data_IF_281927583312
#
_entry.id   IF_281927583312
#
_cell.length_a   1.000
_cell.length_b   1.000
_cell.length_c   1.000
_cell.angle_alpha   90.00
_cell.angle_beta   90.00
_cell.angle_gamma   90.00
#
_symmetry.space_group_name_H-M   'P 1'
#
loop_
_entity.id
_entity.type
_entity.pdbx_description
1 polymer ?
#
# COMPACT_ATOMS: atom_id res chain seq x y z
N UNK A 1 -9.52 12.90 16.33
CA UNK A 1 -8.26 11.54 16.47
C UNK A 1 -7.57 11.28 17.45
N UNK A 2 -8.25 9.92 18.05
CA UNK A 2 -7.36 9.28 19.14
C UNK A 2 -5.74 9.60 19.22
N UNK A 3 -5.78 9.11 20.97
CA UNK A 3 -3.88 9.81 20.85
C UNK A 3 -3.33 8.21 20.14
N UNK A 4 -4.17 6.87 20.47
CA UNK A 4 -3.58 5.43 20.17
C UNK A 4 -3.32 5.58 18.55
N UNK A 5 -4.56 6.40 17.44
CA UNK A 5 -3.97 6.25 16.47
C UNK A 5 -3.33 7.32 15.86
N UNK A 6 -2.75 8.39 16.71
CA UNK A 6 -2.07 9.13 16.19
C UNK A 6 -0.18 8.67 16.60
N UNK A 7 -0.24 8.21 17.57
CA UNK A 7 1.02 7.51 17.94
C UNK A 7 1.20 6.22 16.92
N UNK A 8 0.44 5.74 16.44
CA UNK A 8 0.46 4.75 15.76
C UNK A 8 0.76 4.70 14.50
N UNK A 9 0.59 6.21 13.83
CA UNK A 9 0.76 7.22 12.55
C UNK A 9 2.53 7.27 12.29
N UNK A 10 2.63 7.98 13.45
CA UNK A 10 4.10 8.49 13.89
C UNK A 10 4.91 7.30 14.11
N UNK A 11 4.58 5.94 14.45
CA UNK A 11 5.22 4.97 14.27
C UNK A 11 5.48 4.49 13.14
N UNK A 12 4.27 4.15 12.55
CA UNK A 12 4.00 3.53 11.48
C UNK A 12 5.10 4.28 10.39
N UNK A 13 4.97 5.53 10.07
CA UNK A 13 5.40 6.61 9.03
C UNK A 13 7.46 5.92 9.79
N UNK A 14 8.21 6.27 10.77
CA UNK A 14 9.23 5.60 11.07
C UNK A 14 9.34 4.73 10.32
N UNK A 15 8.90 3.14 10.97
CA UNK A 15 8.92 2.17 10.10
C UNK A 15 8.98 1.92 8.67
N UNK A 16 8.05 2.86 7.88
CA UNK A 16 7.69 3.23 6.90
C UNK A 16 9.22 3.38 6.01
N UNK A 17 9.79 4.68 6.49
CA UNK A 17 11.07 4.92 6.45
C UNK A 17 12.17 4.27 6.38
N UNK A 18 12.10 3.23 7.51
CA UNK A 18 12.88 2.55 7.83
C UNK A 18 12.91 1.58 6.65
N UNK A 19 11.79 1.14 6.63
CA UNK A 19 11.62 -0.42 5.18
C UNK A 19 11.84 0.08 4.01
N UNK A 20 11.71 1.73 3.79
CA UNK A 20 11.96 1.87 2.18
C UNK A 20 13.32 1.85 2.05
N UNK A 21 14.20 2.78 3.32
CA UNK A 21 15.55 2.77 3.27
C UNK A 21 16.54 1.57 2.75
N UNK A 22 15.64 0.60 3.81
CA UNK A 22 16.61 -1.30 3.45
C UNK A 22 16.08 -2.02 2.31
N UNK A 23 15.04 -0.97 1.65
CA UNK A 23 14.75 -2.23 0.25
C UNK A 23 15.41 -0.87 -0.96
N UNK A 24 16.18 0.24 -1.03
CA UNK A 24 16.32 0.98 -1.70
C UNK A 24 18.23 1.33 -1.26
N UNK A 25 18.94 0.90 -0.42
CA UNK A 25 20.05 1.58 -0.26
C UNK A 25 21.29 1.06 -0.63
N UNK A 26 20.34 -0.01 -1.54
CA UNK A 26 21.89 -0.75 -2.12
C UNK A 26 22.53 -0.31 -3.38
N UNK A 27 21.46 0.48 -4.05
CA UNK A 27 21.33 1.40 -5.16
C UNK A 27 20.70 2.60 -5.16
N UNK A 28 21.14 3.62 -4.30
CA UNK A 28 20.17 4.61 -4.18
C UNK A 28 20.89 5.09 -2.92
N UNK A 29 21.41 6.98 -3.41
CA UNK A 29 21.46 7.70 -2.76
C UNK A 29 20.37 7.59 -1.56
N UNK A 30 20.81 7.51 -0.05
CA UNK A 30 20.59 7.98 1.43
C UNK A 30 19.39 9.63 1.22
N UNK A 31 20.45 10.71 0.44
CA UNK A 31 19.33 11.30 0.36
C UNK A 31 17.72 11.62 -1.06
N UNK A 32 17.95 10.70 -1.91
CA UNK A 32 17.11 10.29 -2.98
C UNK A 32 15.98 9.63 -2.14
N UNK A 33 16.39 8.58 -1.40
CA UNK A 33 15.43 7.61 -0.48
C UNK A 33 14.53 8.37 0.52
N UNK A 34 15.30 9.32 0.92
CA UNK A 34 14.28 10.16 1.55
C UNK A 34 13.44 11.46 1.46
N UNK A 35 13.99 11.61 0.19
CA UNK A 35 13.41 13.05 -0.71
C UNK A 35 11.96 12.23 -1.26
N UNK A 36 12.14 10.28 -1.89
CA UNK A 36 10.95 9.78 -2.48
C UNK A 36 10.24 9.29 -1.24
N UNK A 37 10.58 8.51 -0.22
CA UNK A 37 9.51 8.62 1.00
C UNK A 37 8.79 9.74 1.62
N UNK A 38 9.53 10.98 2.26
CA UNK A 38 9.28 11.98 2.20
C UNK A 38 7.91 12.74 1.53
N UNK A 39 8.04 12.53 -0.19
CA UNK A 39 7.16 12.88 -0.62
C UNK A 39 6.17 12.28 -0.88
N UNK A 40 5.91 10.52 -0.60
CA UNK A 40 4.92 9.49 -0.64
C UNK A 40 4.06 9.92 0.45
N UNK A 41 5.07 9.87 1.61
CA UNK A 41 4.38 10.12 3.13
C UNK A 41 3.31 11.60 3.18
N UNK A 42 3.71 12.80 2.55
CA UNK A 42 2.90 13.92 2.63
C UNK A 42 1.92 13.81 1.86
N UNK A 43 1.69 12.88 0.49
CA UNK A 43 0.58 13.02 -0.50
C UNK A 43 -0.34 11.96 0.61
N UNK A 44 0.38 11.28 1.11
CA UNK A 44 -0.66 10.34 1.67
C UNK A 44 -1.04 10.46 2.75
N UNK A 45 -0.54 11.42 3.68
CA UNK A 45 -1.46 12.08 4.85
C UNK A 45 -2.47 13.29 4.03
N UNK A 46 -1.93 13.87 3.08
CA UNK A 46 -2.62 15.51 2.91
C UNK A 46 -4.09 14.75 1.92
N UNK A 47 -3.79 13.45 1.68
CA UNK A 47 -5.11 12.39 0.71
C UNK A 47 -5.66 11.64 2.08
N UNK A 48 -5.56 11.61 3.35
CA UNK A 48 -6.45 11.43 4.81
C UNK A 48 -6.60 12.78 5.08
N UNK A 49 -5.90 13.85 4.74
CA UNK A 49 -6.71 15.24 5.77
C UNK A 49 -7.74 15.49 4.70
N UNK A 50 -7.50 15.67 3.36
CA UNK A 50 -8.67 16.11 2.63
C UNK A 50 -9.89 15.02 2.72
N UNK A 51 -9.67 13.59 2.50
CA UNK A 51 -10.66 12.87 3.41
C UNK A 51 -11.29 12.93 4.65
N UNK A 52 -10.63 13.29 5.37
CA UNK A 52 -11.30 13.88 6.74
C UNK A 52 -12.11 15.17 6.84
N UNK A 53 -12.20 16.23 5.84
CA UNK A 53 -13.04 17.54 5.34
C UNK A 53 -13.55 17.49 4.57
N UNK A 54 -13.80 16.35 3.81
CA UNK A 54 -14.76 16.11 2.31
C UNK A 54 -15.27 15.11 2.98
N UNK A 55 -15.41 13.97 2.46
CA UNK A 55 -15.70 12.51 3.19
C UNK A 55 -15.37 11.46 4.04
N UNK A 56 -15.68 11.29 5.53
CA UNK A 56 -14.42 10.49 5.66
C UNK A 56 -14.46 8.97 5.38
N UNK A 57 -15.21 8.23 4.78
CA UNK A 57 -15.64 7.23 3.64
C UNK A 57 -14.79 7.08 2.84
N UNK A 58 -14.58 8.21 2.04
CA UNK A 58 -13.27 8.27 0.76
C UNK A 58 -11.70 8.19 1.31
N UNK A 59 -11.63 8.08 2.59
CA UNK A 59 -10.37 7.99 2.84
C UNK A 59 -8.95 7.11 2.55
N UNK A 60 -9.31 6.01 2.39
CA UNK A 60 -8.75 5.19 1.78
C UNK A 60 -8.25 5.07 -0.23
N UNK A 61 -9.17 5.75 -0.82
CA UNK A 61 -9.26 6.33 -2.18
C UNK A 61 -8.17 7.46 -1.89
N UNK A 62 -8.83 8.44 -1.18
CA UNK A 62 -7.69 9.43 -0.95
C UNK A 62 -6.31 9.09 -1.05
N UNK A 63 -6.68 8.14 0.02
CA UNK A 63 -4.89 7.39 0.54
C UNK A 63 -4.33 7.34 -1.01
N UNK A 64 -5.16 6.26 -1.52
CA UNK A 64 -4.36 5.27 -2.66
C UNK A 64 -3.86 6.16 -3.89
N UNK A 65 -5.15 7.86 -3.95
CA UNK A 65 -4.57 9.16 -4.94
C UNK A 65 -3.04 9.60 -4.57
N UNK A 66 -3.46 9.88 -3.16
CA UNK A 66 -2.27 10.46 -2.43
C UNK A 66 -1.18 9.82 -3.20
N UNK A 67 -1.00 8.61 -2.65
CA UNK A 67 0.25 7.70 -2.49
C UNK A 67 0.64 7.63 -4.39
N UNK A 68 -0.41 7.58 -5.04
CA UNK A 68 0.28 7.88 -5.83
C UNK A 68 0.75 8.97 -7.31
N UNK A 69 0.04 10.17 -6.50
CA UNK A 69 0.89 11.66 -6.91
C UNK A 69 2.49 11.70 -6.14
N UNK A 70 2.66 11.39 -5.02
CA UNK A 70 3.44 11.41 -4.33
C UNK A 70 4.58 10.30 -4.47
N UNK A 71 4.66 8.82 -5.18
CA UNK A 71 4.86 8.25 -5.90
C UNK A 71 5.54 8.67 -7.24
N UNK A 72 4.78 9.20 -8.49
CA UNK A 72 4.77 9.59 -9.64
C UNK A 72 5.97 10.92 -9.25
N UNK A 73 5.46 11.96 -8.73
CA UNK A 73 6.60 13.15 -8.10
C UNK A 73 8.23 12.86 -7.35
N UNK A 74 7.56 11.85 -6.62
CA UNK A 74 8.68 11.35 -6.19
C UNK A 74 9.96 10.60 -7.13
N UNK A 75 9.53 9.87 -7.90
CA UNK A 75 10.04 9.04 -9.06
C UNK A 75 10.49 9.98 -9.77
N UNK A 76 10.27 10.84 -10.29
CA UNK A 76 10.48 11.41 -11.08
C UNK A 76 11.67 13.02 -10.71
N UNK A 77 11.88 13.61 -9.57
CA UNK A 77 12.55 13.98 -8.60
C UNK A 77 13.83 13.71 -8.38
N UNK A 78 13.59 12.60 -8.04
CA UNK A 78 14.69 11.62 -7.82
C UNK A 78 15.39 10.62 -8.17
N UNK A 79 14.86 10.44 -9.24
CA UNK A 79 15.51 9.24 -10.34
C UNK A 79 15.44 7.63 -10.26
N UNK A 80 14.56 7.55 -8.94
CA UNK A 80 14.45 5.91 -8.67
C UNK A 80 13.52 5.29 -9.82
N UNK A 81 13.97 4.11 -9.92
CA UNK A 81 13.47 3.55 -11.27
C UNK A 81 11.89 3.02 -10.79
N UNK A 82 10.88 3.48 -11.67
CA UNK A 82 9.50 2.89 -11.00
C UNK A 82 9.32 1.65 -10.28
N UNK A 83 9.90 0.77 -11.09
CA UNK A 83 9.51 -1.30 -10.40
C UNK A 83 10.04 -1.34 -9.30
N UNK A 84 11.50 -0.64 -8.73
CA UNK A 84 11.67 -0.30 -7.53
C UNK A 84 11.55 -0.11 -6.06
N UNK A 85 11.08 1.65 -6.58
CA UNK A 85 9.77 2.29 -6.02
C UNK A 85 8.48 1.85 -5.05
N UNK A 86 7.86 1.02 -6.65
CA UNK A 86 7.02 0.32 -6.47
C UNK A 86 7.04 -1.02 -5.15
N UNK A 87 7.98 -1.64 -5.60
CA UNK A 87 8.41 -3.04 -4.90
C UNK A 87 9.20 -2.82 -3.53
N UNK A 88 9.43 -1.34 -3.12
CA UNK A 88 10.00 -1.16 -1.68
C UNK A 88 8.79 -0.24 -0.92
N UNK A 89 7.90 0.81 -1.95
CA UNK A 89 7.51 1.12 -1.40
C UNK A 89 5.83 0.81 -1.37
N UNK A 90 5.86 -0.63 -1.82
CA UNK A 90 4.09 -1.11 -1.56
C UNK A 90 4.62 -2.07 0.18
N UNK A 91 5.70 -2.40 0.25
CA UNK A 91 6.20 -3.18 1.67
C UNK A 91 6.07 -2.31 2.38
N UNK A 92 6.54 -0.83 2.46
CA UNK A 92 6.59 0.37 3.49
C UNK A 92 5.25 0.54 3.35
N UNK A 93 4.65 0.86 2.73
CA UNK A 93 3.31 0.99 3.09
C UNK A 93 2.12 -0.03 3.60
N UNK A 94 2.21 -1.12 3.28
CA UNK A 94 2.02 -2.31 3.90
C UNK A 94 1.83 -1.86 5.81
N UNK A 95 3.31 -2.05 5.96
CA UNK A 95 3.67 -1.64 7.52
C UNK A 95 3.06 -0.37 8.03
N UNK A 96 2.90 0.74 7.14
CA UNK A 96 2.52 2.10 7.40
C UNK A 96 1.04 1.49 8.18
N UNK A 97 0.31 0.84 7.10
CA UNK A 97 -0.97 0.30 6.96
C UNK A 97 -1.59 -0.51 7.79
N UNK A 98 -0.32 -1.21 8.49
CA UNK A 98 -0.21 -2.01 9.82
C UNK A 98 -0.45 -1.67 11.40
N UNK A 99 0.31 -0.56 10.72
CA UNK A 99 0.40 0.47 12.05
C UNK A 99 -1.18 1.17 12.56
N UNK A 100 -1.45 1.51 11.14
CA UNK A 100 -2.62 2.45 11.25
C UNK A 100 -3.80 1.80 12.33
N UNK A 101 -4.07 0.41 11.47
CA UNK A 101 -4.99 -0.46 11.49
C UNK A 101 -4.83 -0.99 13.49
N UNK A 102 -4.16 -1.38 13.36
CA UNK A 102 -3.58 -1.48 15.30
C UNK A 102 -3.70 -0.45 16.13
N UNK A 103 -3.45 1.16 15.27
CA UNK A 103 -3.84 2.07 16.26
C UNK A 103 -5.60 2.09 16.54
N UNK A 104 -6.08 2.20 15.11
CA UNK A 104 -7.69 1.75 15.16
C UNK A 104 -7.98 0.54 15.48
N UNK A 105 -7.55 -0.41 16.06
CA UNK A 105 -8.04 -1.45 16.94
C UNK A 105 -8.16 -1.02 18.53
N UNK A 106 -6.41 -0.59 18.77
CA UNK A 106 -6.79 -0.21 19.68
C UNK A 106 -7.78 1.05 20.66
N UNK A 107 -8.28 2.10 19.38
CA UNK A 107 -9.15 3.04 19.91
C UNK A 107 -10.81 2.68 19.38
N UNK A 108 -11.11 1.21 18.95
CA UNK A 108 -12.30 1.38 19.07
C UNK A 108 -13.11 -0.09 19.44
N UNK A 109 -11.42 -0.82 19.58
CA UNK A 109 -11.92 -2.19 20.13
C UNK A 109 -12.80 -3.12 19.00
N UNK A 110 -12.73 -2.58 17.82
CA UNK A 110 -13.84 -3.47 16.78
C UNK A 110 -13.30 -4.61 15.87
N UNK A 111 -14.03 -5.80 16.21
CA UNK A 111 -13.52 -7.15 15.42
C UNK A 111 -13.33 -6.68 13.62
N UNK A 112 -14.01 -5.47 13.30
CA UNK A 112 -13.62 -5.78 11.74
C UNK A 112 -11.99 -4.74 11.41
N UNK A 113 -11.83 -3.66 12.65
CA UNK A 113 -10.26 -3.48 12.39
C UNK A 113 -9.46 -4.69 12.88
N UNK A 114 -9.51 -5.49 13.78
CA UNK A 114 -8.98 -6.39 14.04
C UNK A 114 -8.47 -7.46 12.89
N UNK A 115 -10.03 -8.03 12.20
CA UNK A 115 -9.90 -8.70 10.78
C UNK A 115 -9.05 -7.76 9.80
N UNK A 116 -9.26 -6.47 9.83
CA UNK A 116 -8.07 -5.68 8.85
C UNK A 116 -6.96 -5.59 8.89
N UNK A 117 -6.36 -5.54 10.12
CA UNK A 117 -4.86 -5.27 11.03
C UNK A 117 -4.25 -6.84 10.20
N UNK A 118 -4.83 -8.31 10.70
CA UNK A 118 -4.46 -9.69 10.26
C UNK A 118 -4.59 -9.88 9.04
N UNK A 119 -5.43 -9.40 8.23
CA UNK A 119 -5.41 -9.34 6.21
C UNK A 119 -4.05 -8.92 6.11
N UNK A 120 -3.60 -7.42 6.51
CA UNK A 120 -2.61 -6.24 6.24
C UNK A 120 -1.27 -7.20 6.49
N UNK A 121 -1.22 -7.68 7.99
CA UNK A 121 -0.18 -8.46 8.53
C UNK A 121 0.20 -10.22 7.32
N UNK A 122 -0.70 -10.83 6.98
CA UNK A 122 -0.92 -11.48 5.94
C UNK A 122 -0.28 -11.33 4.69
N UNK A 123 -1.08 -9.94 3.99
CA UNK A 123 -0.21 -9.29 3.22
C UNK A 123 1.40 -8.95 3.08
N UNK A 124 1.69 -9.04 4.25
CA UNK A 124 3.23 -8.32 4.10
C UNK A 124 4.00 -10.25 4.44
N UNK A 125 3.32 -11.23 5.07
CA UNK A 125 4.02 -12.27 4.83
C UNK A 125 3.86 -12.76 3.29
N UNK A 126 2.89 -12.79 3.12
CA UNK A 126 2.47 -12.76 1.34
C UNK A 126 3.39 -12.24 0.55
N UNK A 127 4.03 -11.51 0.85
CA UNK A 127 5.31 -10.18 -0.37
C UNK A 127 5.91 -10.68 0.06
N UNK A 128 6.56 -11.27 0.75
CA UNK A 128 8.11 -11.70 1.63
C UNK A 128 8.15 -13.30 0.85
N UNK A 129 7.21 -14.08 1.21
CA UNK A 129 7.08 -15.68 0.64
C UNK A 129 6.80 -15.35 -0.68
N UNK A 130 6.35 -14.34 -1.95
CA UNK A 130 6.66 -14.29 -3.22
C UNK A 130 8.63 -13.63 -3.77
N UNK A 131 8.51 -12.07 -2.71
CA UNK A 131 10.04 -12.17 -2.56
C UNK A 131 10.91 -12.80 -2.84
N UNK A 132 10.74 -13.77 -2.12
CA UNK A 132 12.39 -15.18 -1.86
C UNK A 132 11.41 -16.14 -3.49
N UNK A 133 10.48 -15.93 -3.79
CA UNK A 133 9.80 -17.21 -4.89
C UNK A 133 9.66 -16.65 -6.24
N UNK A 134 9.47 -15.60 -6.38
CA UNK A 134 8.84 -15.10 -7.77
C UNK A 134 10.09 -15.59 -9.19
N UNK A 135 11.37 -15.71 -8.68
CA UNK A 135 12.18 -16.27 -10.04
C UNK A 135 11.93 -17.93 -10.16
N UNK A 136 11.41 -18.47 -9.55
CA UNK A 136 10.88 -19.97 -9.52
C UNK A 136 9.78 -19.87 -10.09
N UNK A 137 8.79 -19.00 -10.58
CA UNK A 137 7.86 -19.22 -11.16
C UNK A 137 7.92 -19.33 -12.65
N UNK A 138 7.35 -20.79 -12.93
CA UNK A 138 7.64 -21.26 -14.39
C UNK A 138 6.92 -20.40 -15.82
N UNK A 139 5.88 -19.69 -15.34
CA UNK A 139 4.84 -18.24 -15.87
C UNK A 139 5.50 -16.96 -16.10
N UNK A 140 6.60 -16.88 -14.56
CA UNK A 140 7.15 -15.59 -14.77
C UNK A 140 8.40 -15.40 -15.54
N UNK A 141 8.94 -15.34 -16.83
CA UNK A 141 9.99 -15.20 -17.48
C UNK A 141 11.19 -14.24 -17.08
N UNK A 142 10.12 -13.31 -16.81
CA UNK A 142 11.15 -11.60 -16.77
C UNK A 142 12.44 -11.86 -15.60
N UNK A 143 11.71 -12.05 -14.11
CA UNK A 143 12.33 -12.34 -12.84
C UNK A 143 13.26 -10.94 -12.74
N UNK A 144 12.28 -9.56 -13.49
CA UNK A 144 12.46 -8.33 -12.97
C UNK A 144 11.93 -8.13 -11.14
N UNK A 145 12.29 -6.75 -10.78
CA UNK A 145 11.67 -6.23 -9.24
C UNK A 145 10.24 -6.05 -10.61
N UNK A 146 9.20 -6.02 -9.04
CA UNK A 146 8.12 -5.39 -9.27
C UNK A 146 6.61 -6.61 -8.63
N UNK A 147 7.32 -7.89 -9.11
CA UNK A 147 6.38 -8.63 -9.52
C UNK A 147 5.57 -8.65 -7.52
N UNK A 148 6.60 -9.09 -6.73
CA UNK A 148 6.00 -9.23 -5.09
C UNK A 148 4.87 -7.76 -4.90
N UNK A 149 5.51 -6.89 -5.24
CA UNK A 149 4.67 -5.94 -5.02
C UNK A 149 3.23 -5.86 -5.66
N UNK A 150 3.44 -6.01 -7.07
CA UNK A 150 2.34 -5.87 -7.90
C UNK A 150 1.16 -6.66 -7.42
N UNK A 151 1.66 -8.66 -7.03
CA UNK A 151 0.80 -9.48 -6.96
C UNK A 151 -0.03 -9.12 -5.49
N UNK A 152 1.23 -8.90 -4.41
CA UNK A 152 0.00 -8.27 -3.34
C UNK A 152 -0.83 -7.14 -3.37
N UNK A 153 -0.45 -6.07 -4.12
CA UNK A 153 -1.65 -5.12 -4.47
C UNK A 153 -2.79 -5.75 -5.20
N UNK A 154 -2.65 -6.52 -5.91
CA UNK A 154 -3.92 -7.60 -6.72
C UNK A 154 -4.34 -8.42 -5.97
N UNK A 155 -3.95 -9.09 -4.44
CA UNK A 155 -4.70 -9.71 -3.94
C UNK A 155 -5.13 -8.86 -2.87
N UNK A 156 -5.00 -7.52 -2.57
CA UNK A 156 -5.90 -6.51 -1.48
C UNK A 156 -6.64 -6.33 -2.26
N UNK A 157 -6.66 -5.40 -3.62
CA UNK A 157 -7.80 -5.14 -4.45
C UNK A 157 -9.10 -5.89 -4.50
N UNK A 158 -8.45 -7.20 -5.18
CA UNK A 158 -9.73 -8.51 -5.66
C UNK A 158 -9.70 -8.75 -4.43
N UNK A 159 -9.58 -9.08 -3.14
CA UNK A 159 -10.30 -9.37 -2.01
C UNK A 159 -10.84 -8.11 -1.31
N UNK A 160 -11.07 -7.04 -1.56
CA UNK A 160 -11.84 -5.93 -1.21
C UNK A 160 -13.20 -6.12 -2.01
N UNK A 161 -13.37 -6.92 -3.04
CA UNK A 161 -14.42 -7.05 -3.75
C UNK A 161 -15.76 -7.92 -3.41
N UNK A 162 -15.31 -9.05 -2.25
CA UNK A 162 -16.06 -9.86 -2.31
C UNK A 162 -16.35 -8.92 -0.77
N UNK A 163 -15.76 -8.49 -0.35
CA UNK A 163 -15.68 -7.81 1.35
C UNK A 163 -17.12 -6.44 1.34
N UNK A 164 -16.72 -6.11 0.03
CA UNK A 164 -17.34 -4.93 0.00
C UNK A 164 -18.71 -5.14 -0.24
N UNK A 165 -19.14 -6.38 -0.92
CA UNK A 165 -20.51 -7.09 -1.64
C UNK A 165 -21.23 -7.34 -0.49
N UNK A 166 -20.48 -8.43 0.71
CA UNK A 166 -20.97 -9.06 1.79
C UNK A 166 -21.04 -8.18 2.86
N UNK A 167 -19.95 -7.12 3.49
CA UNK A 167 -20.02 -6.60 4.46
C UNK A 167 -20.06 -4.65 3.69
N UNK A 168 -20.69 -4.41 3.39
CA UNK A 168 -20.58 -2.87 2.60
C UNK A 168 -20.12 -1.72 3.74
N UNK A 169 -20.70 -2.13 5.08
CA UNK A 169 -20.90 -1.05 6.40
C UNK A 169 -19.36 -1.16 7.08
N UNK A 170 -18.13 -1.70 6.34
CA UNK A 170 -16.88 -1.98 7.01
C UNK A 170 -16.10 -0.89 6.72
N UNK A 171 -15.23 -0.07 7.93
CA UNK A 171 -14.58 1.18 8.38
C UNK A 171 -13.86 1.74 6.89
N UNK A 172 -13.27 0.35 6.01
CA UNK A 172 -12.69 1.44 4.86
C UNK A 172 -13.49 1.29 3.65
N UNK A 173 -14.90 1.14 3.10
CA UNK A 173 -15.76 1.13 2.34
C UNK A 173 -16.75 2.41 2.12
N UNK A 174 -16.82 2.42 0.93
CA UNK A 174 -18.04 3.31 0.33
C UNK A 174 -19.17 2.89 0.41
N UNK A 175 -19.90 1.48 1.08
CA UNK A 175 -20.51 0.91 0.60
C UNK A 175 -20.52 -0.34 -0.75
N UNK A 176 -21.23 -0.68 -1.28
CA UNK A 176 -20.89 -1.50 -2.25
C UNK A 176 -20.77 -0.81 -3.79
N UNK A 177 -20.36 0.40 -3.71
CA UNK A 177 -19.78 1.26 -4.87
C UNK A 177 -18.08 1.20 -5.01
N UNK A 178 -17.75 0.23 -3.82
CA UNK A 178 -16.25 0.55 -3.52
C UNK A 178 -15.67 -0.91 -4.34
N UNK A 179 -16.90 -1.48 -5.00
CA UNK A 179 -16.31 -2.92 -5.74
C UNK A 179 -16.05 -2.43 -7.32
N UNK A 180 -16.64 -1.29 -7.43
CA UNK A 180 -16.36 -0.69 -9.01
C UNK A 180 -14.69 0.06 -9.08
N UNK A 181 -14.25 0.67 -8.17
CA UNK A 181 -12.68 0.76 -8.22
C UNK A 181 -11.83 0.09 -7.86
N UNK A 182 -12.16 -1.18 -6.93
CA UNK A 182 -11.06 -2.20 -6.74
C UNK A 182 -11.30 -2.71 -7.63
N UNK A 183 -12.18 -3.53 -8.60
CA UNK A 183 -12.36 -4.26 -9.83
C UNK A 183 -11.54 -3.65 -10.60
N UNK A 184 -11.32 -2.25 -10.67
CA UNK A 184 -10.76 -1.51 -12.42
C UNK A 184 -9.50 -1.35 -11.68
N UNK A 185 -8.90 -0.76 -10.67
CA UNK A 185 -7.64 -1.35 -10.49
C UNK A 185 -6.50 -2.20 -9.91
N UNK A 186 -7.87 -3.50 -9.55
CA UNK A 186 -7.00 -4.94 -10.20
C UNK A 186 -6.71 -5.24 -11.35
N UNK A 187 -7.70 -5.39 -11.90
CA UNK A 187 -8.00 -5.08 -13.66
C UNK A 187 -6.19 -4.33 -14.05
N UNK A 188 -6.25 -3.34 -13.71
CA UNK A 188 -5.14 -2.37 -14.43
C UNK A 188 -3.65 -3.52 -14.07
N UNK A 189 -3.61 -3.22 -12.41
CA UNK A 189 -2.39 -4.20 -11.82
C UNK A 189 -2.45 -5.83 -12.54
N UNK A 190 -3.43 -6.68 -12.95
CA UNK A 190 -2.96 -7.78 -13.64
C UNK A 190 -2.75 -7.28 -15.11
N UNK A 191 -3.07 -6.12 -15.83
CA UNK A 191 -2.10 -5.84 -16.83
C UNK A 191 -1.23 -5.60 -16.80
N UNK A 192 -0.38 -4.89 -15.58
CA UNK A 192 0.38 -4.75 -15.52
C UNK A 192 1.49 -5.96 -15.18
N UNK A 193 0.97 -6.85 -14.57
CA UNK A 193 1.86 -7.84 -13.82
C UNK A 193 1.92 -8.63 -15.54
N UNK A 194 1.15 -8.58 -16.32
CA UNK A 194 1.29 -9.30 -17.24
C UNK A 194 2.51 -8.72 -18.64
N UNK A 195 2.29 -7.67 -18.61
CA UNK A 195 3.31 -7.18 -19.40
C UNK A 195 4.52 -6.70 -18.65
N UNK A 196 4.34 -6.61 -17.74
CA UNK A 196 6.25 -7.31 -16.79
C UNK A 196 6.26 -8.57 -16.70
N UNK A 197 5.51 -9.52 -17.21
CA UNK A 197 5.80 -10.77 -17.48
C UNK A 197 6.39 -11.47 -18.54
N UNK A 198 6.20 -10.64 -19.76
CA UNK A 198 6.43 -10.52 -21.11
C UNK A 198 7.93 -9.95 -20.96
N UNK A 199 8.31 -9.14 -20.56
CA UNK A 199 9.49 -8.23 -21.14
C UNK A 199 10.74 -8.86 -20.44
#
# INVERSE_FOLDING_TARGET
MSIFLFISLLIGSIVFLFTLWKGLREDYKINSIFTFGFSVLFFVFAGLFLSSVINRGIWLWAAVLGMCFGLLLGVAKTGIRLLDAVESGVLSLLFLMECAMTGLFLSLYSPSTFAAGVFVLWLILLYYYLKTRYKSLSWYKSGKIGFSALSVLIVFFVTRIPVALFFPNMISFLGKIDVLPSFLVSLLLVVCLIRLSRH
#
